data_IF_242060002243
#
_entry.id   IF_242060002243
#
_cell.length_a   1.000
_cell.length_b   1.000
_cell.length_c   1.000
_cell.angle_alpha   90.00
_cell.angle_beta   90.00
_cell.angle_gamma   90.00
#
_symmetry.space_group_name_H-M   'P 1'
#
loop_
_entity.id
_entity.type
_entity.pdbx_description
1 polymer ?
#
# COMPACT_ATOMS: atom_id res chain seq x y z
N UNK A 1 -3.69 9.58 -3.73
CA UNK A 1 -2.86 9.33 -3.89
C UNK A 1 -1.82 10.76 -4.73
N UNK A 2 -1.33 11.70 -3.71
CA UNK A 2 -0.44 12.50 -4.06
C UNK A 2 0.61 12.12 -4.64
N UNK A 3 1.19 13.45 -5.39
CA UNK A 3 2.69 12.43 -5.97
C UNK A 3 3.65 13.06 -5.13
N UNK A 4 4.93 12.45 -4.21
CA UNK A 4 5.52 13.00 -3.23
C UNK A 4 5.01 12.40 -2.15
N UNK A 5 6.09 13.77 -1.43
CA UNK A 5 5.79 14.01 -0.27
C UNK A 5 5.16 14.95 0.68
N UNK A 6 4.51 15.09 1.50
CA UNK A 6 3.72 15.90 2.12
C UNK A 6 4.39 16.55 3.38
N UNK A 7 3.89 17.70 3.82
CA UNK A 7 4.37 18.11 5.18
C UNK A 7 3.45 17.31 6.39
N UNK A 8 4.11 16.88 7.39
CA UNK A 8 4.09 16.47 8.03
C UNK A 8 3.90 15.28 8.59
N UNK A 9 3.34 14.49 9.89
CA UNK A 9 3.59 13.07 10.52
C UNK A 9 1.90 12.41 9.65
N UNK A 10 2.01 11.20 10.06
CA UNK A 10 0.90 10.32 9.84
C UNK A 10 -0.25 10.99 10.59
N UNK A 11 -1.90 10.87 10.27
CA UNK A 11 -2.46 11.20 11.23
C UNK A 11 -2.80 13.07 11.29
N UNK A 12 -1.89 14.02 10.88
CA UNK A 12 -2.06 15.59 11.00
C UNK A 12 -2.96 15.78 10.24
N UNK A 13 -3.77 17.04 10.47
CA UNK A 13 -4.99 17.34 9.65
C UNK A 13 -4.03 18.03 8.71
N UNK A 14 -5.10 18.32 7.05
CA UNK A 14 -3.73 18.95 5.73
C UNK A 14 -5.31 19.38 5.22
N UNK A 15 -5.14 20.91 5.03
CA UNK A 15 -5.57 21.57 3.84
C UNK A 15 -5.29 21.35 3.07
N UNK A 16 -6.24 20.81 1.66
CA UNK A 16 -6.05 21.05 0.47
C UNK A 16 -6.75 22.15 -0.37
N UNK A 17 -5.98 22.81 -1.14
CA UNK A 17 -6.31 24.27 -1.81
C UNK A 17 -5.97 23.93 -3.43
N UNK A 18 -7.46 24.19 -4.17
CA UNK A 18 -6.86 24.43 -5.75
C UNK A 18 -6.01 25.52 -5.71
N UNK A 19 -5.26 25.13 -6.66
CA UNK A 19 -3.73 26.03 -7.08
C UNK A 19 -4.62 27.75 -7.82
N UNK A 20 -4.00 28.81 -7.05
CA UNK A 20 -4.37 29.64 -7.74
C UNK A 20 -3.51 30.19 -9.20
N UNK A 21 -2.62 29.70 -10.06
CA UNK A 21 -1.55 29.90 -11.03
C UNK A 21 -2.60 29.07 -11.58
N UNK A 22 -2.66 29.33 -13.01
CA UNK A 22 -2.95 28.41 -14.34
C UNK A 22 -1.94 27.61 -14.63
N UNK A 23 -2.53 26.34 -14.51
CA UNK A 23 -1.30 25.21 -14.82
C UNK A 23 -1.65 25.39 -16.73
N UNK A 24 -0.17 25.47 -16.95
CA UNK A 24 0.20 25.57 -18.31
C UNK A 24 1.11 24.31 -18.74
N UNK A 25 1.98 23.72 -18.14
CA UNK A 25 3.00 22.92 -18.75
C UNK A 25 1.99 21.25 -18.66
N UNK A 26 2.58 20.72 -19.58
CA UNK A 26 2.11 19.62 -20.23
C UNK A 26 2.19 18.64 -18.82
N UNK A 27 3.21 18.46 -17.95
CA UNK A 27 2.93 17.51 -17.18
C UNK A 27 1.94 17.79 -15.73
N UNK A 28 1.59 18.92 -16.14
CA UNK A 28 0.08 19.10 -14.94
C UNK A 28 -1.12 18.80 -15.92
N UNK A 29 -1.09 18.78 -17.18
CA UNK A 29 -2.23 18.24 -17.63
C UNK A 29 -2.25 16.77 -18.19
N UNK A 30 -1.29 15.94 -17.66
CA UNK A 30 -1.05 14.54 -18.20
C UNK A 30 -2.31 14.21 -17.37
N UNK A 31 -3.14 13.06 -18.37
CA UNK A 31 -4.30 12.07 -17.58
C UNK A 31 -2.99 11.01 -17.24
N UNK A 32 -3.41 10.63 -16.13
CA UNK A 32 -2.78 9.81 -14.98
C UNK A 32 -3.67 8.65 -15.33
N UNK A 33 -2.96 6.76 -15.90
CA UNK A 33 -3.64 5.87 -15.91
C UNK A 33 -2.38 4.80 -14.87
N UNK A 34 -2.97 4.86 -13.84
CA UNK A 34 -2.32 3.85 -12.67
C UNK A 34 -2.09 2.12 -13.39
N UNK A 35 -1.36 1.44 -13.56
CA UNK A 35 -0.92 0.44 -13.99
C UNK A 35 -0.38 -0.40 -12.61
N UNK A 36 -0.17 -0.15 -11.34
CA UNK A 36 0.23 -1.19 -10.34
C UNK A 36 0.00 -0.33 -9.14
N UNK A 37 0.38 -0.69 -7.90
CA UNK A 37 0.12 -0.22 -7.30
C UNK A 37 1.69 -1.48 -5.87
N UNK A 38 1.92 -0.41 -5.04
CA UNK A 38 2.55 -1.49 -4.29
C UNK A 38 2.16 -2.00 -2.71
N UNK A 39 1.42 -3.33 -2.68
CA UNK A 39 0.71 -3.29 -1.11
C UNK A 39 1.75 -4.24 -0.29
N UNK A 40 3.14 -4.34 -0.29
CA UNK A 40 3.56 -4.97 0.23
C UNK A 40 4.04 -3.81 1.77
N UNK A 41 4.57 -4.88 2.54
CA UNK A 41 4.48 -4.77 4.32
C UNK A 41 5.60 -3.09 3.96
N UNK A 42 5.52 -1.75 4.50
CA UNK A 42 6.43 -1.33 5.08
C UNK A 42 6.60 -1.08 6.64
N UNK A 43 6.64 -2.45 7.09
CA UNK A 43 6.98 -2.57 8.41
C UNK A 43 8.23 -3.42 8.04
N UNK A 44 9.72 -3.32 8.09
CA UNK A 44 10.70 -3.73 7.58
C UNK A 44 10.55 -3.98 5.61
N UNK A 45 11.32 -4.80 5.61
CA UNK A 45 11.68 -5.54 4.46
C UNK A 45 10.03 -6.45 3.47
N UNK A 46 9.40 -5.51 2.87
CA UNK A 46 8.02 -6.09 2.02
C UNK A 46 8.76 -6.96 0.76
N UNK A 47 7.89 -8.31 0.85
CA UNK A 47 8.32 -9.22 -0.44
C UNK A 47 6.97 -9.40 -0.62
N UNK A 48 5.82 -9.75 -0.09
CA UNK A 48 4.92 -10.09 -1.08
C UNK A 48 3.74 -9.12 -0.90
N UNK A 49 2.98 -8.88 -1.96
CA UNK A 49 1.85 -8.36 -2.23
C UNK A 49 0.42 -8.49 -1.60
N UNK A 50 0.36 -10.08 -1.58
CA UNK A 50 -0.38 -9.86 -0.80
C UNK A 50 -0.24 -11.07 0.49
N UNK A 51 -1.67 -11.60 1.00
CA UNK A 51 -1.14 -12.77 2.23
C UNK A 51 -1.63 -13.64 1.52
N UNK A 52 -1.94 -13.94 -0.08
CA UNK A 52 -1.99 -15.41 -0.41
C UNK A 52 -1.16 -15.33 -0.92
N UNK A 53 -0.12 -14.62 -1.59
CA UNK A 53 1.15 -14.68 -2.23
C UNK A 53 2.20 -15.23 -1.15
N UNK A 54 1.77 -14.99 0.33
CA UNK A 54 3.06 -14.94 1.25
C UNK A 54 2.60 -16.67 1.73
N UNK A 55 1.24 -16.87 1.84
CA UNK A 55 1.19 -18.20 2.94
C UNK A 55 1.39 -19.52 1.61
N UNK A 56 1.06 -19.07 -0.01
CA UNK A 56 1.41 -20.01 -1.03
C UNK A 56 3.06 -19.89 -0.99
N UNK A 57 4.13 -19.20 -0.85
CA UNK A 57 5.37 -19.05 -0.68
C UNK A 57 5.91 -19.97 0.52
N UNK A 58 5.72 -19.76 1.69
CA UNK A 58 5.28 -20.04 3.24
C UNK A 58 5.35 -21.70 2.79
N UNK A 59 4.29 -22.22 2.37
CA UNK A 59 3.64 -23.54 2.81
C UNK A 59 3.13 -23.02 4.28
N UNK A 60 2.29 -24.50 5.18
CA UNK A 60 1.65 -24.78 5.76
C UNK A 60 2.89 -24.10 6.84
N UNK A 61 2.45 -23.64 7.88
CA UNK A 61 3.68 -23.25 9.08
C UNK A 61 3.17 -24.33 10.30
N UNK A 62 3.55 -24.18 11.63
CA UNK A 62 3.62 -24.54 12.71
C UNK A 62 2.00 -24.30 13.18
N UNK A 63 1.94 -23.26 13.43
CA UNK A 63 0.65 -22.58 13.84
C UNK A 63 -0.36 -22.61 12.90
N UNK A 64 -0.41 -23.30 11.78
CA UNK A 64 -1.80 -23.28 10.87
C UNK A 64 -1.57 -24.86 11.24
N UNK A 65 -1.04 -25.71 11.42
CA UNK A 65 -1.43 -27.18 11.95
C UNK A 65 -1.61 -27.16 13.63
N UNK A 66 -1.56 -26.42 14.54
CA UNK A 66 -1.76 -26.52 15.81
C UNK A 66 -3.58 -25.67 15.65
N UNK A 67 -3.52 -24.58 14.84
CA UNK A 67 -5.09 -24.15 14.79
C UNK A 67 -5.98 -25.33 13.90
N UNK A 68 -5.69 -25.92 13.35
CA UNK A 68 -6.10 -26.65 12.35
C UNK A 68 -6.89 -28.13 13.26
N UNK A 69 -5.99 -28.31 14.30
CA UNK A 69 -5.86 -29.17 15.71
C UNK A 69 -7.42 -29.18 16.37
N UNK A 70 -7.15 -27.36 16.97
CA UNK A 70 -8.01 -27.01 17.68
C UNK A 70 -9.39 -26.55 17.06
N UNK A 71 -9.77 -26.93 15.65
CA UNK A 71 -10.80 -26.08 14.67
C UNK A 71 -11.82 -27.65 15.06
N UNK A 72 -10.76 -28.86 15.04
CA UNK A 72 -11.06 -30.67 14.99
C UNK A 72 -11.66 -31.13 16.11
N UNK A 73 -11.31 -30.44 17.05
CA UNK A 73 -11.86 -30.71 18.72
C UNK A 73 -13.16 -30.13 18.77
#
# INVERSE_FOLDING_TARGET
MLRGAILGPKKRLITLRKSLITQTKRVAHEKINLKWIDTSSKTGHGRFQTTAEKRAFMGKLKRDFLAEAETKA
#
